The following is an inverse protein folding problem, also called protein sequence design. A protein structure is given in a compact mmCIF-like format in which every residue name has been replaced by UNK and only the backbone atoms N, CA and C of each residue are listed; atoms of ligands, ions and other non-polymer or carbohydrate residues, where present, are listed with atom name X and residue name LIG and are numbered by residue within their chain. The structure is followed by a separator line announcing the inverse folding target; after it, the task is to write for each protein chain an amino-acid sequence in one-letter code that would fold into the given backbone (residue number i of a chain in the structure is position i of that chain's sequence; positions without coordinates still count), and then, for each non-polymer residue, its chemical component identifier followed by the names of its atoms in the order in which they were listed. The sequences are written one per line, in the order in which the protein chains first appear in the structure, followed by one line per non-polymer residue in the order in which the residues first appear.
data_IF_484510833001
#
_entry.id   IF_484510833001
#
_cell.length_a   1.000
_cell.length_b   1.000
_cell.length_c   1.000
_cell.angle_alpha   90.00
_cell.angle_beta   90.00
_cell.angle_gamma   90.00
#
_symmetry.space_group_name_H-M   'P 1'
#
loop_
_entity.id
_entity.type
_entity.pdbx_description
1 polymer ?
#
# COMPACT_ATOMS: atom_id res chain seq x y z
N UNK A 1 14.77 20.80 -3.70
CA UNK A 1 15.61 19.46 -3.73
C UNK A 1 14.11 18.47 -4.36
N UNK A 2 14.44 17.37 -5.02
CA UNK A 2 13.58 16.57 -5.65
C UNK A 2 13.70 15.49 -4.92
N UNK A 3 12.70 14.78 -4.04
CA UNK A 3 12.26 13.75 -2.97
C UNK A 3 13.17 12.43 -3.25
N UNK A 4 14.34 11.58 -2.82
CA UNK A 4 14.48 10.45 -3.14
C UNK A 4 13.74 9.51 -3.07
N UNK A 5 12.70 8.79 -3.84
CA UNK A 5 11.38 8.45 -3.29
C UNK A 5 11.32 7.09 -4.25
N UNK A 6 10.88 5.86 -4.55
CA UNK A 6 10.53 4.88 -5.32
C UNK A 6 9.51 5.77 -6.67
N UNK A 7 9.88 5.37 -7.83
CA UNK A 7 8.52 5.82 -8.35
C UNK A 7 6.87 4.63 -7.70
N UNK A 8 6.11 5.81 -7.65
CA UNK A 8 4.97 4.87 -7.37
C UNK A 8 4.06 5.26 -7.82
N UNK A 9 2.93 4.08 -7.94
CA UNK A 9 2.02 3.89 -8.79
C UNK A 9 0.88 3.30 -7.92
N UNK A 10 -0.41 3.83 -7.75
CA UNK A 10 -1.67 3.56 -7.00
C UNK A 10 -1.86 2.67 -8.70
N UNK A 11 -2.31 1.00 -8.22
CA UNK A 11 -2.64 0.19 -8.86
C UNK A 11 -4.00 -0.63 -8.19
N UNK A 12 -5.60 -0.21 -8.51
CA UNK A 12 -6.81 -0.92 -8.06
C UNK A 12 -7.59 -0.97 -9.28
N UNK A 13 -8.11 -2.03 -9.06
CA UNK A 13 -9.36 -2.51 -9.46
C UNK A 13 -10.77 -1.66 -9.31
N UNK A 14 -11.70 -1.60 -10.17
CA UNK A 14 -12.84 -1.04 -9.84
C UNK A 14 -13.65 -1.76 -10.87
N UNK A 15 -15.48 -1.51 -9.98
CA UNK A 15 -16.52 -1.57 -10.44
C UNK A 15 -16.63 -0.31 -11.43
N UNK A 16 -17.91 -0.07 -12.46
CA UNK A 16 -17.96 0.62 -13.57
C UNK A 16 -18.18 1.84 -12.74
N UNK A 17 -19.14 1.82 -11.58
CA UNK A 17 -19.44 2.74 -10.40
C UNK A 17 -18.11 3.10 -9.31
N UNK A 18 -16.77 2.96 -9.88
CA UNK A 18 -15.87 3.03 -8.96
C UNK A 18 -15.40 2.52 -7.55
N UNK A 19 -16.31 1.28 -6.76
CA UNK A 19 -16.21 0.86 -5.69
C UNK A 19 -15.00 -0.48 -5.72
N UNK A 20 -14.23 -0.19 -4.96
CA UNK A 20 -13.17 -1.29 -4.58
C UNK A 20 -13.14 -2.27 -3.70
N UNK A 21 -14.45 -2.75 -3.36
CA UNK A 21 -14.75 -3.92 -2.34
C UNK A 21 -13.92 -5.07 -2.54
N UNK A 22 -13.15 -5.91 -2.28
CA UNK A 22 -12.46 -7.37 -2.42
C UNK A 22 -13.08 -8.48 -2.51
N UNK A 23 -14.36 -8.31 -1.89
CA UNK A 23 -15.55 -9.54 -2.24
C UNK A 23 -16.39 -9.36 -3.79
N UNK A 24 -16.24 -7.77 -3.28
CA UNK A 24 -16.98 -7.73 -5.22
C UNK A 24 -16.14 -7.59 -6.47
N UNK A 25 -15.32 -6.99 -6.00
CA UNK A 25 -13.77 -7.35 -7.13
C UNK A 25 -13.63 -8.24 -7.84
N UNK A 26 -13.86 -9.60 -7.15
CA UNK A 26 -13.91 -11.07 -7.38
C UNK A 26 -14.58 -11.52 -8.36
N UNK A 27 -16.04 -10.57 -8.23
CA UNK A 27 -16.98 -11.01 -8.73
C UNK A 27 -17.18 -10.61 -10.23
N UNK A 28 -16.46 -9.45 -10.59
CA UNK A 28 -16.44 -8.49 -12.03
C UNK A 28 -15.49 -9.59 -12.77
N UNK A 29 -16.54 -9.27 -14.15
CA UNK A 29 -15.35 -9.29 -15.66
C UNK A 29 -14.24 -8.82 -15.65
N UNK A 30 -13.39 -9.72 -16.22
CA UNK A 30 -11.75 -9.25 -16.03
C UNK A 30 -11.02 -9.00 -14.77
N UNK A 31 -11.38 -9.49 -13.64
CA UNK A 31 -10.42 -9.78 -12.84
C UNK A 31 -9.48 -10.80 -12.84
N UNK A 32 -9.50 -11.62 -13.59
CA UNK A 32 -7.97 -11.78 -14.25
C UNK A 32 -7.06 -11.18 -14.58
N UNK A 33 -7.34 -9.88 -15.30
CA UNK A 33 -6.11 -9.05 -16.00
C UNK A 33 -5.82 -8.07 -14.71
N UNK A 34 -6.26 -7.95 -13.33
CA UNK A 34 -5.91 -7.64 -12.64
C UNK A 34 -4.82 -7.84 -11.89
N UNK A 35 -3.48 -9.14 -11.93
CA UNK A 35 -2.63 -9.30 -12.02
C UNK A 35 -1.70 -9.11 -12.78
N UNK A 36 -2.42 -9.66 -14.53
CA UNK A 36 -1.80 -9.30 -15.57
C UNK A 36 -1.09 -8.01 -15.91
N UNK A 37 -2.00 -6.96 -15.46
CA UNK A 37 -1.62 -5.42 -15.32
C UNK A 37 -1.19 -4.76 -14.81
N UNK A 38 -0.79 -5.86 -13.38
CA UNK A 38 0.24 -5.32 -12.18
C UNK A 38 1.76 -5.68 -12.31
N UNK A 39 1.77 -7.18 -13.54
CA UNK A 39 3.09 -7.75 -13.43
C UNK A 39 3.56 -6.73 -14.77
N UNK A 40 2.67 -6.13 -16.09
CA UNK A 40 3.15 -5.14 -16.58
C UNK A 40 3.35 -3.82 -16.13
N UNK A 41 3.09 -3.61 -14.89
CA UNK A 41 3.73 -2.19 -14.50
C UNK A 41 5.23 -2.40 -14.00
N UNK A 42 5.56 -3.50 -13.45
CA UNK A 42 6.92 -3.70 -13.31
C UNK A 42 7.31 -2.95 -11.31
N UNK A 43 6.00 -3.60 -10.98
CA UNK A 43 6.18 -3.06 -9.50
C UNK A 43 6.53 -3.91 -8.94
N UNK A 44 7.87 -4.85 -8.13
CA UNK A 44 7.97 -5.89 -7.64
C UNK A 44 8.13 -5.61 -5.94
N UNK A 45 7.58 -4.43 -5.49
CA UNK A 45 7.48 -3.96 -4.30
C UNK A 45 5.70 -3.11 -4.59
N UNK A 46 5.10 -4.70 -3.25
CA UNK A 46 3.52 -3.74 -3.11
C UNK A 46 3.17 -2.75 -1.86
N UNK A 47 2.60 -1.77 -1.42
CA UNK A 47 2.15 -1.08 -0.59
C UNK A 47 0.37 -1.64 -0.25
N UNK A 48 0.57 -2.03 1.14
CA UNK A 48 -0.95 -2.06 1.31
C UNK A 48 -1.61 -1.37 2.51
N UNK A 49 -2.49 -1.20 3.08
CA UNK A 49 -3.18 -0.38 4.51
C UNK A 49 -2.84 -1.80 5.55
N UNK A 50 -2.99 -1.26 7.26
CA UNK A 50 -3.38 -2.43 7.79
C UNK A 50 -5.03 -3.63 7.94
N UNK A 51 -5.67 -2.65 7.44
CA UNK A 51 -7.07 -2.73 7.22
C UNK A 51 -7.20 -4.42 6.00
N UNK A 52 -6.55 -3.98 5.07
CA UNK A 52 -6.20 -5.17 3.92
C UNK A 52 -5.36 -5.84 4.49
N UNK A 53 -4.37 -5.67 5.17
CA UNK A 53 -3.40 -7.15 5.61
C UNK A 53 -3.82 -7.60 6.69
N UNK A 54 -5.02 -7.02 7.54
CA UNK A 54 -5.60 -7.78 8.42
C UNK A 54 -6.77 -9.07 7.43
N UNK A 55 -7.35 -8.82 6.66
CA UNK A 55 -8.10 -9.29 5.74
C UNK A 55 -7.20 -10.95 5.02
N UNK A 56 -5.83 -10.28 4.55
CA UNK A 56 -5.39 -11.35 3.49
C UNK A 56 -4.26 -12.16 3.99
N UNK A 57 -3.27 -11.16 4.50
CA UNK A 57 -2.26 -11.39 4.94
C UNK A 57 -1.81 -12.00 6.63
N UNK A 58 -2.38 -11.12 7.68
CA UNK A 58 -2.00 -11.43 8.85
C UNK A 58 -2.38 -12.69 9.84
N UNK A 59 -1.81 -13.20 10.50
CA UNK A 59 -2.25 -14.38 11.17
C UNK A 59 -3.12 -13.74 12.47
N UNK A 60 -3.13 -12.92 12.78
CA UNK A 60 -4.12 -11.95 13.88
C UNK A 60 -3.53 -11.23 14.38
N UNK A 61 -4.18 -10.45 15.77
CA UNK A 61 -3.59 -9.50 16.37
C UNK A 61 -2.13 -9.42 17.48
N UNK A 62 -1.33 -8.63 17.38
CA UNK A 62 -0.18 -8.22 17.86
C UNK A 62 -0.57 -7.60 19.42
N UNK A 63 -0.60 -8.47 20.68
CA UNK A 63 -0.80 -8.09 21.60
C UNK A 63 0.25 -8.10 22.97
N UNK A 64 0.73 -7.29 23.71
CA UNK A 64 1.94 -7.37 24.98
C UNK A 64 1.61 -6.93 25.87
N UNK A 65 1.99 -7.32 27.05
CA UNK A 65 1.37 -6.83 28.42
C UNK A 65 2.07 -5.47 28.64
N UNK A 66 3.00 -5.34 27.99
CA UNK A 66 4.13 -3.88 28.31
C UNK A 66 3.92 -3.17 27.20
N UNK A 67 4.18 -1.66 27.12
CA UNK A 67 3.97 -1.23 25.91
C UNK A 67 5.01 0.09 25.84
N UNK A 68 6.16 -0.35 25.66
CA UNK A 68 7.53 0.74 25.98
C UNK A 68 7.60 1.57 24.48
N UNK A 69 7.11 2.99 24.26
CA UNK A 69 7.29 3.35 23.20
C UNK A 69 8.26 3.28 22.34
N UNK A 70 8.67 3.24 21.43
CA UNK A 70 10.17 3.06 20.31
C UNK A 70 10.90 4.45 20.55
N UNK A 71 9.96 5.77 20.32
CA UNK A 71 10.25 6.99 20.42
C UNK A 71 11.64 7.91 19.56
N UNK A 72 11.83 7.17 18.48
CA UNK A 72 12.44 7.86 17.32
C UNK A 72 12.27 6.99 16.19
N UNK A 73 13.05 7.76 15.10
CA UNK A 73 13.43 7.47 13.76
C UNK A 73 14.09 6.33 13.25
N UNK A 74 14.02 5.04 13.21
CA UNK A 74 14.47 4.21 13.54
C UNK A 74 13.84 3.01 11.97
N UNK A 75 15.29 1.92 11.57
CA UNK A 75 14.75 1.03 11.15
C UNK A 75 15.43 -0.81 10.98
N UNK A 76 14.83 -1.88 10.57
CA UNK A 76 15.74 -3.01 10.60
C UNK A 76 14.93 -3.76 8.97
N UNK A 77 16.54 -3.98 9.03
CA UNK A 77 16.94 -5.20 7.14
C UNK A 77 17.01 -6.33 7.74
N UNK A 78 16.00 -7.37 7.64
CA UNK A 78 16.46 -8.48 8.02
C UNK A 78 16.21 -9.14 6.80
N UNK A 79 16.11 -8.78 5.75
CA UNK A 79 16.66 -9.51 4.38
C UNK A 79 16.99 -8.44 3.40
N UNK A 80 17.43 -8.88 2.45
CA UNK A 80 17.87 -8.23 1.20
C UNK A 80 16.74 -8.57 0.31
N UNK A 81 16.00 -8.49 -0.89
CA UNK A 81 15.13 -8.36 -1.63
C UNK A 81 14.77 -7.65 -2.74
N UNK A 82 14.50 -7.82 -3.78
CA UNK A 82 14.23 -7.46 -5.31
C UNK A 82 12.95 -6.80 -4.93
N UNK A 83 11.99 -6.87 -4.00
CA UNK A 83 10.66 -6.28 -3.55
C UNK A 83 10.30 -6.97 -2.22
N UNK A 84 9.18 -6.13 -2.14
CA UNK A 84 8.50 -6.33 -0.52
C UNK A 84 7.41 -6.15 -0.54
N UNK A 85 6.69 -6.93 0.20
CA UNK A 85 5.12 -6.55 1.01
C UNK A 85 5.20 -5.81 1.82
N UNK A 86 4.73 -4.25 1.57
CA UNK A 86 4.93 -3.70 2.72
C UNK A 86 3.39 -3.46 2.63
N UNK A 87 3.64 -3.25 4.57
CA UNK A 87 1.91 -3.05 5.41
C UNK A 87 2.58 -1.74 5.76
N UNK A 88 1.49 -0.68 6.11
CA UNK A 88 1.34 0.10 6.66
C UNK A 88 0.42 0.18 7.87
N UNK A 89 1.57 -0.50 9.15
CA UNK A 89 0.48 -0.94 10.57
C UNK A 89 1.04 0.76 11.53
N UNK A 90 0.87 1.84 10.82
CA UNK A 90 0.92 2.60 12.32
C UNK A 90 1.52 2.41 13.78
N UNK A 91 0.41 1.77 14.29
CA UNK A 91 0.39 1.36 15.52
C UNK A 91 1.21 -0.03 16.03
N UNK A 92 1.52 -0.90 14.92
CA UNK A 92 1.75 -2.07 15.36
C UNK A 92 0.86 -3.31 16.29
N UNK A 93 -0.15 -3.71 15.33
CA UNK A 93 -0.67 -3.89 15.57
C UNK A 93 -1.35 -5.35 15.42
N UNK A 94 -0.77 -6.14 14.28
CA UNK A 94 -0.97 -7.29 13.17
C UNK A 94 -0.10 -8.12 13.58
N UNK A 95 -0.25 -9.30 13.78
CA UNK A 95 0.20 -10.49 13.99
C UNK A 95 0.79 -11.33 12.31
N UNK A 96 2.37 -11.50 12.92
CA UNK A 96 2.92 -12.17 11.16
C UNK A 96 3.61 -13.75 11.50
N UNK A 97 3.42 -14.57 10.60
CA UNK A 97 4.58 -15.81 10.48
C UNK A 97 5.93 -15.17 10.40
N UNK A 98 6.34 -16.19 10.30
CA UNK A 98 7.90 -16.06 10.16
C UNK A 98 7.99 -16.17 8.66
N UNK A 99 8.95 -15.58 8.23
CA UNK A 99 9.01 -14.64 6.92
C UNK A 99 10.43 -15.17 6.40
N UNK A 100 11.00 -16.03 6.79
CA UNK A 100 12.32 -16.48 6.14
C UNK A 100 12.18 -17.56 5.02
N UNK A 101 12.64 -16.98 3.99
CA UNK A 101 12.95 -17.62 2.61
C UNK A 101 11.49 -17.50 1.38
N UNK A 102 10.75 -15.93 2.45
CA UNK A 102 9.68 -15.17 1.57
C UNK A 102 10.43 -14.95 0.16
N UNK A 103 9.29 -15.02 -0.85
CA UNK A 103 9.87 -14.55 -2.42
C UNK A 103 9.47 -12.92 -2.27
N UNK A 104 8.69 -12.63 -1.75
CA UNK A 104 8.26 -11.12 -1.86
C UNK A 104 8.26 -10.98 -0.02
N UNK A 105 9.28 -10.91 1.29
CA UNK A 105 9.38 -10.75 2.39
C UNK A 105 8.46 -9.09 2.85
N UNK A 106 7.94 -9.58 3.72
CA UNK A 106 7.35 -8.52 4.29
C UNK A 106 8.17 -7.09 5.08
N UNK A 107 7.69 -6.01 5.23
CA UNK A 107 8.40 -4.90 5.79
C UNK A 107 7.56 -3.83 6.33
N UNK A 108 7.15 -3.98 7.26
CA UNK A 108 6.30 -3.13 8.33
C UNK A 108 6.91 -1.49 8.02
N UNK A 109 5.97 -1.11 7.59
CA UNK A 109 6.03 0.65 7.86
C UNK A 109 5.07 1.13 8.99
N UNK A 110 5.86 1.53 10.40
CA UNK A 110 4.94 1.66 11.51
C UNK A 110 5.93 3.24 11.53
N UNK A 111 4.80 3.59 13.01
CA UNK A 111 5.01 5.19 13.95
C UNK A 111 6.14 5.00 14.85
N UNK A 112 6.85 6.14 15.10
CA UNK A 112 7.38 6.38 16.33
C UNK A 112 6.92 5.86 17.82
N UNK A 113 5.69 6.03 17.54
CA UNK A 113 4.58 5.65 18.79
C UNK A 113 4.74 3.95 18.96
N UNK A 114 4.85 3.58 17.75
CA UNK A 114 4.83 1.59 18.00
C UNK A 114 5.38 1.05 19.33
N UNK A 115 5.61 0.23 19.93
CA UNK A 115 6.08 -0.47 20.96
C UNK A 115 7.52 -1.41 20.51
N UNK A 116 8.69 -1.23 21.58
CA UNK A 116 9.55 -1.94 21.20
C UNK A 116 9.40 -3.17 21.14
N UNK A 117 7.95 -3.95 22.33
CA UNK A 117 7.99 -5.19 21.91
C UNK A 117 7.63 -5.59 20.51
N UNK A 118 6.70 -4.92 19.58
CA UNK A 118 6.29 -5.16 18.72
C UNK A 118 7.22 -5.17 17.61
N UNK A 119 8.46 -4.06 17.74
CA UNK A 119 9.54 -4.47 16.81
C UNK A 119 10.83 -5.47 17.16
N UNK A 120 10.91 -5.90 18.44
CA UNK A 120 11.39 -7.29 18.82
C UNK A 120 10.84 -8.37 18.31
N UNK A 121 9.55 -8.44 18.34
CA UNK A 121 8.45 -9.55 17.90
C UNK A 121 8.86 -9.46 16.12
N UNK A 122 8.90 -8.24 15.12
CA UNK A 122 9.35 -8.22 14.03
C UNK A 122 10.59 -8.86 13.43
N UNK A 123 11.42 -8.35 13.98
CA UNK A 123 12.78 -8.55 14.49
C UNK A 123 12.96 -10.42 14.22
N UNK A 124 12.24 -11.10 15.37
CA UNK A 124 12.26 -12.34 15.48
C UNK A 124 11.41 -13.48 14.64
N UNK A 125 10.82 -12.66 14.07
CA UNK A 125 9.99 -13.19 12.87
C UNK A 125 10.45 -12.87 11.54
N UNK A 126 11.82 -12.31 11.54
CA UNK A 126 12.73 -11.97 10.16
C UNK A 126 12.20 -11.06 9.73
N UNK A 127 10.90 -9.94 9.85
CA UNK A 127 10.04 -9.41 9.30
C UNK A 127 10.96 -7.88 9.24
N UNK A 128 10.94 -7.29 8.03
CA UNK A 128 12.07 -5.77 7.69
C UNK A 128 10.97 -4.89 8.94
N UNK A 129 11.25 -3.57 8.97
CA UNK A 129 10.30 -2.40 9.67
C UNK A 129 11.43 -0.98 9.18
N UNK A 130 9.97 -0.16 9.61
CA UNK A 130 11.06 1.04 9.33
C UNK A 130 9.70 2.20 9.96
N UNK A 131 10.65 2.41 11.40
CA UNK A 131 9.99 3.61 12.47
C UNK A 131 9.95 4.83 11.88
N UNK A 132 9.00 5.51 11.88
CA UNK A 132 9.23 7.24 11.51
C UNK A 132 8.12 7.35 11.53
N UNK A 133 7.88 8.81 12.30
CA UNK A 133 7.50 10.14 12.22
C UNK A 133 5.72 9.61 12.43
N UNK A 134 5.06 10.57 11.64
CA UNK A 134 2.80 10.85 11.91
C UNK A 134 2.99 10.98 10.51
N UNK A 135 1.83 10.30 10.45
CA UNK A 135 1.03 11.34 9.14
C UNK A 135 1.66 11.18 7.59
N UNK A 136 1.39 12.48 7.41
CA UNK A 136 2.19 12.50 5.96
C UNK A 136 3.47 12.69 6.09
N UNK A 137 4.26 13.57 6.63
CA UNK A 137 5.41 13.68 7.27
C UNK A 137 6.15 12.44 7.25
N UNK A 138 5.90 11.60 8.18
CA UNK A 138 6.10 10.17 8.76
C UNK A 138 5.72 8.86 7.42
N UNK A 139 5.33 9.64 6.94
CA UNK A 139 5.10 8.80 5.04
C UNK A 139 5.69 8.77 4.26
N UNK A 140 6.22 10.28 3.84
CA UNK A 140 7.00 10.54 2.94
C UNK A 140 8.77 10.25 2.94
N UNK A 141 9.25 10.18 4.50
CA UNK A 141 10.22 10.13 5.05
C UNK A 141 10.29 8.45 5.09
N UNK A 142 9.56 7.85 5.35
CA UNK A 142 9.53 6.34 5.08
C UNK A 142 9.95 5.42 3.67
N UNK A 143 8.83 6.51 2.82
CA UNK A 143 9.73 6.02 1.18
C UNK A 143 10.95 6.87 0.94
N UNK A 144 12.07 8.09 1.54
CA UNK A 144 13.14 7.67 1.67
C UNK A 144 13.83 6.55 2.10
N UNK A 145 13.87 6.21 3.04
CA UNK A 145 14.24 5.11 3.84
C UNK A 145 14.42 4.16 2.88
N UNK A 146 12.69 3.35 2.36
CA UNK A 146 12.56 2.64 1.45
C UNK A 146 13.95 2.95 0.26
N UNK A 147 13.59 4.07 -0.25
CA UNK A 147 14.64 4.22 -1.72
C UNK A 147 16.23 4.52 -1.26
N UNK A 148 16.31 4.65 0.04
CA UNK A 148 18.36 4.72 0.40
C UNK A 148 18.44 2.93 0.56
N UNK A 149 18.03 2.88 1.89
CA UNK A 149 18.61 1.71 2.75
C UNK A 149 18.00 0.38 2.18
N UNK A 150 16.33 0.09 1.45
CA UNK A 150 16.02 -1.12 1.13
C UNK A 150 16.40 -0.94 -0.76
N UNK A 151 16.99 -0.06 -0.89
CA UNK A 151 16.77 -0.14 -2.80
C UNK A 151 15.76 -0.35 -3.70
N UNK A 152 14.84 0.78 -2.93
CA UNK A 152 13.23 0.08 -3.57
C UNK A 152 13.25 1.07 -4.72
N UNK A 153 13.17 1.26 -6.03
CA UNK A 153 12.66 1.81 -7.11
C UNK A 153 11.50 2.40 -7.87
N UNK A 154 10.96 1.05 -7.88
CA UNK A 154 9.18 1.28 -7.86
C UNK A 154 8.14 0.39 -6.96
N UNK A 155 7.26 0.84 -6.72
CA UNK A 155 6.40 0.41 -5.67
C UNK A 155 4.41 0.50 -6.52
N UNK A 156 4.00 -0.53 -6.01
CA UNK A 156 2.70 -0.23 -6.31
C UNK A 156 2.05 -0.20 -5.13
N UNK A 157 1.04 0.78 -4.97
CA UNK A 157 0.09 1.34 -3.68
C UNK A 157 -1.61 0.58 -4.54
N UNK A 158 -1.45 -1.11 -3.71
CA UNK A 158 -2.27 -2.25 -3.62
C UNK A 158 -3.45 -2.07 -3.19
N UNK A 159 -3.86 -0.72 -2.36
CA UNK A 159 -4.87 -0.72 -1.34
C UNK A 159 -4.90 -0.43 0.32
N UNK A 160 -6.12 -0.39 0.99
CA UNK A 160 -7.37 0.52 0.80
C UNK A 160 -7.55 1.85 0.27
N UNK A 161 -8.66 2.43 0.20
CA UNK A 161 -8.53 3.97 -0.13
C UNK A 161 -7.94 4.81 0.51
N UNK A 162 -8.24 4.85 1.92
CA UNK A 162 -7.17 5.44 3.32
C UNK A 162 -5.79 5.45 2.73
N UNK A 163 -4.81 4.39 2.25
CA UNK A 163 -3.81 4.23 2.25
C UNK A 163 -3.26 4.58 0.51
N UNK A 164 -4.53 4.93 -0.23
CA UNK A 164 -4.48 5.46 -1.64
C UNK A 164 -4.77 6.77 -1.03
N UNK A 165 -5.73 7.45 -0.66
CA UNK A 165 -5.70 9.05 -0.13
C UNK A 165 -4.76 9.71 0.42
N UNK A 166 -3.59 8.86 1.49
CA UNK A 166 -2.40 9.48 2.03
C UNK A 166 -1.52 9.38 1.30
N UNK A 167 -1.10 8.50 0.40
CA UNK A 167 -0.16 8.58 -0.72
C UNK A 167 -0.27 9.60 -1.77
N UNK A 168 -1.97 9.91 -2.37
CA UNK A 168 -2.53 10.84 -3.18
C UNK A 168 -2.06 12.54 -2.10
N UNK A 169 -2.39 12.82 -1.13
CA UNK A 169 -2.54 13.79 -0.52
C UNK A 169 -0.83 14.07 -0.05
N UNK A 170 -0.35 13.43 -0.04
CA UNK A 170 1.33 13.54 0.86
C UNK A 170 2.02 14.07 -0.85
N UNK A 171 1.45 13.64 -1.83
CA UNK A 171 2.02 14.02 -3.29
C UNK A 171 3.27 13.29 -3.32
N UNK A 172 2.86 11.78 -3.33
CA UNK A 172 3.75 10.70 -2.94
C UNK A 172 3.68 9.92 -4.64
N UNK A 173 2.45 9.42 -5.11
CA UNK A 173 1.88 8.81 -6.04
C UNK A 173 2.92 10.07 -7.54
N UNK A 174 2.64 8.96 -8.36
CA UNK A 174 3.74 10.18 -9.70
C UNK A 174 2.31 9.25 -10.85
N UNK A 175 1.85 7.83 -10.59
CA UNK A 175 0.87 7.40 -11.54
C UNK A 175 -0.55 6.74 -10.80
N UNK A 176 -1.17 6.69 -11.36
CA UNK A 176 -2.56 6.09 -11.04
C UNK A 176 -2.97 4.98 -12.67
N UNK A 177 -3.13 4.11 -12.16
CA UNK A 177 -3.09 2.69 -12.98
C UNK A 177 -4.87 2.18 -12.74
N UNK A 178 -5.97 2.17 -13.31
CA UNK A 178 -7.03 1.66 -12.97
C UNK A 178 -7.82 0.57 -13.99
N UNK A 179 -7.79 -0.71 -13.16
CA UNK A 179 -8.54 -1.65 -14.24
C UNK A 179 -10.27 -1.56 -14.03
N UNK A 180 -10.70 -1.33 -14.67
CA UNK A 180 -12.36 -0.81 -14.53
C UNK A 180 -12.76 -2.19 -15.15
N UNK A 181 -13.13 -3.17 -14.22
CA UNK A 181 -13.80 -4.17 -14.83
C UNK A 181 -15.52 -3.80 -14.53
N UNK A 182 -16.12 -4.91 -15.85
CA UNK A 182 -17.20 -4.80 -16.34
C UNK A 182 -18.26 -5.17 -15.24
N UNK A 183 -19.04 -4.57 -14.34
CA UNK A 183 -20.25 -4.98 -13.37
C UNK A 183 -20.19 -3.70 -12.77
N UNK A 184 -21.09 -3.44 -11.90
CA UNK A 184 -22.04 -2.15 -11.49
C UNK A 184 -21.92 -2.88 -9.53
N UNK A 185 -21.86 -2.37 -8.70
CA UNK A 185 -21.49 -2.82 -7.21
C UNK A 185 -23.48 -2.28 -7.02
N UNK A 186 -23.17 -0.86 -6.91
CA UNK A 186 -24.39 -0.08 -6.78
C UNK A 186 -24.96 0.19 -5.24
N UNK A 187 -24.27 -1.13 -4.30
CA UNK A 187 -24.14 -0.49 -3.16
C UNK A 187 -24.20 1.03 -2.42
N UNK A 188 -24.66 1.40 -1.24
CA UNK A 188 -24.82 2.53 -0.73
C UNK A 188 -23.74 2.50 0.47
N UNK A 189 -22.68 3.49 0.29
CA UNK A 189 -21.70 3.60 1.59
C UNK A 189 -20.66 2.88 1.35
N UNK A 190 -20.01 2.24 -0.06
CA UNK A 190 -19.21 1.52 -0.71
C UNK A 190 -17.98 2.39 -0.71
N UNK A 191 -16.61 2.01 -0.46
CA UNK A 191 -15.42 3.37 -0.62
C UNK A 191 -15.66 3.07 -2.23
N UNK A 192 -14.84 4.05 -2.66
CA UNK A 192 -14.35 4.42 -4.16
C UNK A 192 -12.84 4.33 -3.79
N UNK A 193 -11.82 4.03 -4.96
CA UNK A 193 -10.10 4.33 -5.16
C UNK A 193 -9.70 5.04 -4.10
N UNK A 194 -10.19 6.36 -4.07
CA UNK A 194 -9.82 7.34 -3.26
C UNK A 194 -10.86 7.92 -2.17
N UNK A 195 -10.57 7.78 -0.56
CA UNK A 195 -11.57 8.15 0.19
C UNK A 195 -10.85 8.84 1.36
N UNK A 196 -11.92 9.95 2.09
CA UNK A 196 -11.03 10.21 3.33
C UNK A 196 -10.86 11.78 2.82
N UNK A 197 -10.78 12.36 1.61
CA UNK A 197 -10.53 13.88 1.90
C UNK A 197 -12.02 14.61 2.24
N UNK A 198 -11.87 15.81 2.83
CA UNK A 198 -12.48 16.84 3.03
C UNK A 198 -13.33 17.41 1.85
N UNK A 199 -14.21 17.95 2.49
CA UNK A 199 -15.30 18.53 1.22
C UNK A 199 -15.05 19.66 0.42
N UNK A 200 -14.07 20.51 1.16
CA UNK A 200 -13.63 21.41 0.87
C UNK A 200 -12.43 21.88 0.04
N UNK A 201 -11.73 20.30 -0.09
CA UNK A 201 -10.54 19.95 -0.97
C UNK A 201 -10.76 20.26 -2.75
N UNK A 202 -10.17 20.62 -3.25
CA UNK A 202 -10.30 20.73 -4.75
C UNK A 202 -10.40 19.48 -5.23
N UNK A 203 -10.56 19.26 -6.80
CA UNK A 203 -9.99 18.04 -7.50
C UNK A 203 -8.74 18.19 -7.94
N UNK A 204 -8.20 17.36 -7.88
CA UNK A 204 -6.44 17.07 -8.13
C UNK A 204 -6.83 16.47 -9.89
N UNK A 205 -6.63 17.61 -10.61
CA UNK A 205 -6.20 16.85 -12.16
C UNK A 205 -4.86 16.42 -12.23
N UNK A 206 -5.65 15.49 -13.22
CA UNK A 206 -4.76 14.01 -13.81
C UNK A 206 -4.66 14.20 -15.47
N UNK A 207 -3.18 13.77 -15.93
CA UNK A 207 -3.37 13.39 -17.04
C UNK A 207 -3.30 11.82 -17.72
N UNK A 208 -4.30 11.93 -18.86
CA UNK A 208 -4.63 10.17 -19.07
C UNK A 208 -3.51 9.99 -20.62
N UNK A 209 -2.94 9.10 -19.69
CA UNK A 209 -1.57 8.54 -20.80
C UNK A 209 -1.62 7.26 -21.74
N UNK A 210 -3.14 6.53 -20.95
CA UNK A 210 -3.62 5.08 -21.78
C UNK A 210 -4.75 5.41 -21.20
N UNK A 211 -5.62 4.55 -22.35
CA UNK A 211 -6.56 3.39 -22.51
C UNK A 211 -6.92 2.36 -22.96
N UNK A 212 -6.95 1.41 -22.36
CA UNK A 212 -6.45 0.00 -23.46
C UNK A 212 -8.03 -0.86 -22.91
N UNK A 213 -8.49 -1.49 -23.53
CA UNK A 213 -9.38 -2.64 -23.62
C UNK A 213 -8.68 -3.74 -23.24
N UNK A 214 -8.89 -4.21 -21.79
CA UNK A 214 -7.83 -5.51 -21.66
C UNK A 214 -9.42 -6.76 -21.07
N UNK A 215 -9.35 -7.64 -22.06
CA UNK A 215 -10.43 -8.74 -22.27
C UNK A 215 -11.98 -8.05 -21.95
N UNK A 216 -12.63 -8.10 -20.92
CA UNK A 216 -14.20 -7.62 -20.91
C UNK A 216 -13.80 -6.35 -19.01
N UNK A 217 -12.50 -5.47 -19.79
CA UNK A 217 -12.15 -4.13 -18.64
C UNK A 217 -11.90 -3.56 -19.62
N UNK A 218 -11.56 -2.29 -18.92
CA UNK A 218 -10.75 -1.13 -19.39
C UNK A 218 -9.41 -0.86 -18.42
N UNK A 219 -7.99 -0.94 -19.02
CA UNK A 219 -7.43 -0.36 -17.93
C UNK A 219 -7.17 1.16 -18.38
N UNK A 220 -6.87 2.17 -17.60
CA UNK A 220 -6.97 3.53 -17.41
C UNK A 220 -5.46 3.80 -17.05
N UNK A 221 -4.70 4.79 -17.81
CA UNK A 221 -3.18 5.19 -16.77
C UNK A 221 -3.43 6.53 -16.88
N UNK A 222 -3.21 7.38 -15.51
CA UNK A 222 -2.71 8.86 -15.39
C UNK A 222 -1.56 9.28 -14.76
N UNK A 223 -1.17 10.09 -15.51
CA UNK A 223 0.11 10.90 -14.46
C UNK A 223 -0.60 12.14 -13.74
N UNK A 224 0.09 12.32 -12.72
CA UNK A 224 -0.11 13.49 -11.66
C UNK A 224 0.71 14.66 -12.02
#
# INVERSE_FOLDING_TARGET
MKMNKPYIICHMMTSVDGRIDCAMTEQLPGVEEYYATLDELDVPTRISGRYTAELEMASGKFTSETVTPYGKEGFSKAVEANGYEIVIDTKGTLLWGDDTGAIRPHLIITSEDVSQEYLSYLDSCHISWIACGKGHEGLARSMEILANEFGVRRAGVVGGPIINTAFLTAGLLDEISLLVGSGIDGRGGMQAVFDGRTVDQQVIPLQLTSAMKRGNAVWLRYVL
#
